data_IF_757218819584
#
_entry.id   IF_757218819584
#
_cell.length_a   1.000
_cell.length_b   1.000
_cell.length_c   1.000
_cell.angle_alpha   90.00
_cell.angle_beta   90.00
_cell.angle_gamma   90.00
#
_symmetry.space_group_name_H-M   'P 1'
#
loop_
_entity.id
_entity.type
_entity.pdbx_description
1 polymer ?
#
# COMPACT_ATOMS: atom_id res chain seq x y z
N UNK A 1 -33.57 30.01 -8.84
CA UNK A 1 -32.85 29.02 -8.34
C UNK A 1 -31.53 29.74 -8.08
N UNK A 2 -30.50 30.17 -7.51
CA UNK A 2 -29.27 30.78 -7.59
C UNK A 2 -28.32 29.04 -6.94
N UNK A 3 -27.98 28.49 -7.79
CA UNK A 3 -27.19 27.48 -6.68
C UNK A 3 -26.08 27.96 -6.33
N UNK A 4 -25.51 28.42 -5.26
CA UNK A 4 -24.69 28.85 -4.71
C UNK A 4 -23.46 27.92 -5.19
N UNK A 5 -22.33 27.95 -6.08
CA UNK A 5 -21.63 26.96 -6.11
C UNK A 5 -21.16 26.89 -5.25
N UNK A 6 -21.04 25.32 -4.79
CA UNK A 6 -20.46 24.42 -4.25
C UNK A 6 -18.69 24.70 -4.22
N UNK A 7 -17.65 25.28 -3.44
CA UNK A 7 -16.72 25.14 -3.62
C UNK A 7 -16.01 24.23 -2.97
N UNK A 8 -15.52 23.25 -4.22
CA UNK A 8 -14.53 21.92 -3.66
C UNK A 8 -13.28 22.46 -3.40
N UNK A 9 -13.31 22.69 -1.64
CA UNK A 9 -12.44 22.58 -1.53
C UNK A 9 -11.22 21.89 -0.91
N UNK A 10 -10.08 21.64 -2.26
CA UNK A 10 -9.37 20.57 -2.00
C UNK A 10 -8.48 20.52 -1.09
N UNK A 11 -8.47 21.58 0.35
CA UNK A 11 -7.21 21.41 1.44
C UNK A 11 -6.66 20.30 1.71
N UNK A 12 -7.30 19.24 1.60
CA UNK A 12 -6.75 18.03 2.34
C UNK A 12 -6.21 16.87 1.33
N UNK A 13 -5.91 17.20 -0.50
CA UNK A 13 -5.34 16.41 -0.70
C UNK A 13 -4.15 15.64 -0.78
N UNK A 14 -3.07 16.87 -0.33
CA UNK A 14 -1.88 16.58 -0.32
C UNK A 14 -1.61 15.36 0.58
N UNK A 15 -1.90 15.53 2.40
CA UNK A 15 -1.49 14.67 2.90
C UNK A 15 -2.45 13.42 3.05
N UNK A 16 -3.28 13.31 2.29
CA UNK A 16 -3.97 11.66 1.49
C UNK A 16 -3.16 11.16 0.50
N UNK A 17 -2.85 11.88 -0.06
CA UNK A 17 -1.78 11.70 -1.43
C UNK A 17 -0.47 10.96 -0.62
N UNK A 18 -0.36 11.81 -0.14
CA UNK A 18 1.58 11.56 0.33
C UNK A 18 1.24 10.22 1.55
N UNK A 19 0.31 10.26 2.23
CA UNK A 19 0.18 8.74 3.19
C UNK A 19 -0.01 7.88 1.87
N UNK A 20 -0.73 8.04 0.61
CA UNK A 20 -1.31 6.35 -0.35
C UNK A 20 0.42 6.05 -0.97
N UNK A 21 0.78 7.35 -1.17
CA UNK A 21 2.08 7.29 -2.10
C UNK A 21 3.02 6.69 -1.03
N UNK A 22 3.33 7.07 0.34
CA UNK A 22 4.71 6.38 1.23
C UNK A 22 3.96 5.35 1.77
N UNK A 23 3.05 5.26 2.63
CA UNK A 23 2.86 3.92 3.72
C UNK A 23 2.05 2.93 2.36
N UNK A 24 1.85 3.33 1.04
CA UNK A 24 0.90 2.66 0.05
C UNK A 24 2.10 1.37 -0.66
N UNK A 25 3.43 1.94 -0.42
CA UNK A 25 4.64 1.73 -1.26
C UNK A 25 5.15 1.07 -0.47
N UNK A 26 5.13 0.80 0.67
CA UNK A 26 5.63 0.21 2.07
C UNK A 26 4.67 -0.94 1.96
N UNK A 27 3.27 -1.03 2.12
CA UNK A 27 2.43 -1.94 2.00
C UNK A 27 2.41 -2.89 0.99
N UNK A 28 2.57 -2.27 -0.04
CA UNK A 28 2.70 -3.13 -1.25
C UNK A 28 4.26 -3.99 -1.33
N UNK A 29 5.15 -3.56 -0.60
CA UNK A 29 6.49 -4.53 -0.62
C UNK A 29 5.86 -5.69 0.82
N UNK A 30 5.33 -5.13 1.40
CA UNK A 30 5.29 -6.71 2.83
C UNK A 30 4.04 -6.95 2.15
N UNK A 31 3.19 -6.97 1.22
CA UNK A 31 1.98 -7.76 0.54
C UNK A 31 2.87 -8.78 -0.34
N UNK A 32 3.91 -8.33 -1.30
CA UNK A 32 4.45 -9.12 -1.98
C UNK A 32 5.79 -9.97 -1.68
N UNK A 33 6.81 -9.83 -0.54
CA UNK A 33 7.26 -10.39 0.51
C UNK A 33 6.42 -11.37 1.10
N UNK A 34 5.26 -11.10 1.60
CA UNK A 34 4.13 -11.93 1.73
C UNK A 34 4.20 -13.29 1.12
N UNK A 35 3.46 -13.01 -0.10
CA UNK A 35 3.30 -13.80 -1.42
C UNK A 35 4.27 -13.96 -1.56
N UNK A 36 5.77 -13.90 -1.42
CA UNK A 36 6.81 -14.66 -2.27
C UNK A 36 7.13 -15.74 -1.25
N UNK A 37 7.02 -15.86 -0.08
CA UNK A 37 7.13 -16.71 1.02
C UNK A 37 6.30 -17.79 1.10
N UNK A 38 5.04 -17.22 1.13
CA UNK A 38 4.49 -18.41 1.13
C UNK A 38 3.97 -19.16 -0.63
N UNK A 39 4.89 -18.32 -1.65
CA UNK A 39 4.50 -19.55 -3.10
C UNK A 39 5.97 -20.30 -2.86
N UNK A 40 7.06 -19.75 -2.15
CA UNK A 40 8.19 -19.93 -2.13
C UNK A 40 9.13 -19.95 -3.44
N UNK A 41 8.93 -18.32 -3.67
CA UNK A 41 9.62 -17.48 -5.30
C UNK A 41 11.14 -18.00 -4.25
N UNK A 42 12.23 -18.27 -5.66
CA UNK A 42 13.21 -18.49 -5.33
C UNK A 42 13.81 -16.82 -4.70
N UNK A 43 14.53 -16.48 -3.65
CA UNK A 43 15.48 -15.51 -4.19
C UNK A 43 16.23 -14.55 -5.22
N UNK A 44 16.52 -15.57 -6.25
CA UNK A 44 16.69 -14.88 -7.66
C UNK A 44 15.71 -14.27 -8.51
N UNK A 45 16.68 -13.03 -8.42
CA UNK A 45 15.70 -11.88 -9.18
C UNK A 45 15.86 -11.99 -10.70
N UNK A 46 15.90 -13.03 -10.99
CA UNK A 46 16.07 -13.47 -12.75
C UNK A 46 15.01 -14.50 -12.67
N UNK A 47 14.47 -15.06 -11.48
CA UNK A 47 13.44 -16.02 -11.85
C UNK A 47 12.46 -15.77 -12.08
N UNK A 48 11.67 -16.13 -12.83
CA UNK A 48 9.76 -15.59 -13.52
C UNK A 48 9.01 -14.73 -12.24
N UNK A 49 9.02 -15.99 -11.09
CA UNK A 49 8.39 -15.66 -10.02
C UNK A 49 8.71 -14.54 -9.45
N UNK A 50 9.77 -14.16 -9.14
CA UNK A 50 9.89 -12.75 -8.53
C UNK A 50 10.12 -11.47 -9.56
N UNK A 51 10.21 -11.82 -10.94
CA UNK A 51 9.89 -10.98 -11.61
C UNK A 51 8.31 -10.37 -11.77
N UNK A 52 7.65 -11.62 -11.68
CA UNK A 52 5.78 -11.38 -11.70
C UNK A 52 5.25 -10.92 -10.19
N UNK A 53 6.48 -10.86 -9.07
CA UNK A 53 6.11 -10.34 -7.66
C UNK A 53 6.69 -8.86 -7.53
N UNK A 54 7.56 -8.32 -8.40
CA UNK A 54 7.82 -7.27 -8.56
C UNK A 54 7.42 -6.43 -9.41
N UNK A 55 6.70 -7.08 -10.65
CA UNK A 55 6.00 -6.15 -11.45
C UNK A 55 4.20 -5.75 -10.75
N UNK A 56 3.99 -7.12 -10.02
CA UNK A 56 2.70 -6.52 -9.03
C UNK A 56 2.54 -5.68 -7.85
N UNK A 57 4.04 -5.25 -7.40
CA UNK A 57 4.13 -4.53 -6.94
C UNK A 57 3.01 -2.55 -7.38
N UNK A 58 3.65 -2.43 -8.49
CA UNK A 58 3.27 -1.14 -9.35
C UNK A 58 1.65 -1.34 -9.39
N UNK A 59 0.87 -2.29 -9.81
CA UNK A 59 -0.35 -1.91 -9.99
C UNK A 59 -1.38 -2.11 -8.77
N UNK A 60 -0.51 -3.15 -7.49
CA UNK A 60 -0.93 -2.88 -6.29
C UNK A 60 -0.76 -1.62 -5.68
N UNK A 61 0.09 -0.81 -6.08
CA UNK A 61 0.52 0.28 -5.42
C UNK A 61 -0.34 1.58 -5.62
N UNK A 62 -0.45 1.34 -7.15
CA UNK A 62 -1.65 2.59 -7.58
C UNK A 62 -3.01 2.00 -7.32
N UNK A 63 -3.65 1.03 -7.11
CA UNK A 63 -4.45 0.69 -6.96
C UNK A 63 -5.00 1.19 -5.06
N UNK A 64 -4.20 0.93 -4.15
CA UNK A 64 -3.65 1.70 -2.89
C UNK A 64 -3.63 3.31 -2.75
N UNK A 65 -3.20 3.69 -4.11
CA UNK A 65 -2.97 5.25 -3.96
C UNK A 65 -4.41 5.98 -4.52
N UNK A 66 -5.16 4.69 -5.14
CA UNK A 66 -6.72 5.42 -5.53
C UNK A 66 -7.08 5.01 -4.43
N UNK A 67 -7.33 4.37 -3.16
CA UNK A 67 -8.19 4.44 -2.29
C UNK A 67 -7.19 5.80 -1.01
N UNK A 68 -6.71 6.19 -1.71
CA UNK A 68 -6.25 7.33 -0.21
C UNK A 68 -7.46 8.06 -0.82
N UNK A 69 -8.36 8.53 -1.65
CA UNK A 69 -9.34 9.66 -1.65
C UNK A 69 -10.81 8.83 -1.44
N UNK A 70 -10.73 8.25 -0.95
CA UNK A 70 -12.06 7.20 -0.42
C UNK A 70 -11.66 8.08 1.41
N UNK A 71 -10.90 8.27 1.91
CA UNK A 71 -10.75 8.53 2.99
C UNK A 71 -11.13 10.05 3.80
N UNK A 72 -11.83 10.32 4.73
CA UNK A 72 -12.56 11.42 4.87
C UNK A 72 -11.33 12.49 5.41
N UNK A 73 -10.24 12.32 6.00
CA UNK A 73 -9.04 12.83 6.02
C UNK A 73 -7.67 12.70 5.81
N UNK A 74 -6.76 12.98 5.87
CA UNK A 74 -5.54 12.77 5.50
C UNK A 74 -4.86 11.82 6.80
N UNK A 75 -5.09 12.78 8.03
CA UNK A 75 -4.66 11.86 9.10
C UNK A 75 -5.58 10.77 9.50
N UNK A 76 -6.75 10.22 9.09
CA UNK A 76 -7.19 9.23 9.07
C UNK A 76 -6.43 7.92 7.69
N UNK A 77 -6.14 8.64 6.73
CA UNK A 77 -5.15 7.83 5.60
C UNK A 77 -4.08 7.09 6.05
N UNK A 78 -3.55 8.34 7.02
CA UNK A 78 -1.87 7.90 7.70
C UNK A 78 -2.46 6.87 8.78
N UNK A 79 -3.42 6.78 9.85
CA UNK A 79 -3.51 5.84 10.80
C UNK A 79 -3.96 4.53 10.58
N UNK A 80 -4.93 4.02 9.21
CA UNK A 80 -5.50 2.75 8.74
C UNK A 80 -4.04 2.60 7.89
N UNK A 81 -3.23 3.21 7.12
CA UNK A 81 -2.66 2.79 5.68
C UNK A 81 -1.01 2.37 7.29
N UNK A 82 -1.17 3.19 8.21
CA UNK A 82 0.56 3.13 9.14
C UNK A 82 0.20 1.73 9.67
N UNK A 83 -0.69 1.10 10.46
CA UNK A 83 -1.52 0.54 10.62
C UNK A 83 -1.27 -0.60 10.44
N UNK A 84 -2.33 -0.65 9.02
CA UNK A 84 -2.08 -1.73 7.98
C UNK A 84 -0.71 -2.29 7.89
N UNK A 85 0.39 -1.57 7.14
CA UNK A 85 1.68 -1.71 7.29
C UNK A 85 1.92 -2.08 8.88
N UNK A 86 1.92 -1.81 9.64
CA UNK A 86 2.65 -2.59 11.10
C UNK A 86 2.24 -4.10 11.19
N UNK A 87 0.90 -4.22 11.04
CA UNK A 87 0.15 -5.73 11.11
C UNK A 87 0.97 -6.25 9.80
N UNK A 88 0.75 -5.95 8.56
CA UNK A 88 1.79 -6.96 7.45
C UNK A 88 3.15 -7.05 7.44
N UNK A 89 4.14 -5.66 8.23
CA UNK A 89 5.24 -6.07 8.69
C UNK A 89 5.69 -7.29 9.63
N UNK A 90 4.54 -7.24 10.83
CA UNK A 90 4.62 -8.40 11.68
C UNK A 90 4.33 -9.70 11.17
N UNK A 91 3.31 -9.77 10.44
CA UNK A 91 2.90 -10.81 9.83
C UNK A 91 4.28 -11.21 8.89
N UNK A 92 4.82 -10.34 7.77
CA UNK A 92 6.13 -11.12 7.05
C UNK A 92 7.19 -11.13 8.26
N UNK A 93 7.35 -10.65 9.42
CA UNK A 93 8.23 -11.04 10.07
C UNK A 93 8.05 -12.55 10.73
N UNK A 94 6.86 -12.98 10.83
CA UNK A 94 6.58 -14.17 11.94
C UNK A 94 6.44 -15.21 10.20
N UNK A 95 6.07 -15.39 9.47
CA UNK A 95 6.58 -16.09 8.43
C UNK A 95 7.20 -16.36 8.16
N UNK A 96 8.22 -15.19 8.15
CA UNK A 96 9.81 -15.37 7.49
C UNK A 96 10.58 -16.25 8.80
N UNK A 97 10.77 -16.04 10.21
CA UNK A 97 10.96 -16.70 10.94
C UNK A 97 10.48 -17.98 11.07
N UNK A 98 9.10 -18.40 10.38
CA UNK A 98 9.16 -19.93 10.80
C UNK A 98 9.18 -20.40 9.09
N UNK A 99 9.96 -19.96 8.48
CA UNK A 99 10.72 -20.61 7.23
C UNK A 99 12.07 -20.13 6.95
N UNK A 100 13.18 -19.66 7.94
CA UNK A 100 14.05 -19.78 8.16
C UNK A 100 14.28 -21.12 9.14
#
# INVERSE_FOLDING_TARGET
MTSTPVMLSSRNWFPKASAGLVLGLTLSFALMGILGLLVHVDGQPRAVGSQFLMWLVVPVWTGILGTCFLFRSGWRAWAILGGANAVLWVIYMGVRSMMS
#
